data_IF_788844017031
#
_entry.id   IF_788844017031
#
_cell.length_a   1.000
_cell.length_b   1.000
_cell.length_c   1.000
_cell.angle_alpha   90.00
_cell.angle_beta   90.00
_cell.angle_gamma   90.00
#
_symmetry.space_group_name_H-M   'P 1'
#
loop_
_entity.id
_entity.type
_entity.pdbx_description
1 polymer ?
#
# COMPACT_ATOMS: atom_id res chain seq x y z
N UNK A 1 -19.53 2.16 -1.98
CA UNK A 1 -19.79 0.67 -2.27
C UNK A 1 -19.20 -0.51 -2.47
N UNK A 2 -19.83 -1.29 -1.91
CA UNK A 2 -19.08 -2.84 -1.37
C UNK A 2 -18.03 -3.62 -2.25
N UNK A 3 -16.80 -3.24 -2.06
CA UNK A 3 -15.51 -3.58 -2.80
C UNK A 3 -15.67 -5.12 -2.50
N UNK A 4 -15.03 -5.85 -3.87
CA UNK A 4 -15.03 -7.59 -3.60
C UNK A 4 -13.59 -7.19 -2.95
N UNK A 5 -13.88 -7.91 -1.66
CA UNK A 5 -12.44 -8.35 -1.06
C UNK A 5 -11.46 -9.31 -1.10
N UNK A 6 -10.18 -9.40 -1.28
CA UNK A 6 -9.03 -10.55 -1.32
C UNK A 6 -9.09 -11.13 0.20
N UNK A 7 -9.14 -12.76 0.43
CA UNK A 7 -8.99 -13.29 1.67
C UNK A 7 -7.84 -13.01 2.03
N UNK A 8 -7.13 -12.97 2.96
CA UNK A 8 -5.97 -12.19 3.89
C UNK A 8 -5.83 -13.24 5.28
N UNK A 9 -5.86 -14.50 5.01
CA UNK A 9 -6.19 -15.30 6.43
C UNK A 9 -4.37 -15.12 7.24
N UNK A 10 -3.66 -15.06 6.46
CA UNK A 10 -2.28 -15.31 6.81
C UNK A 10 -2.44 -14.13 7.87
N UNK A 11 -2.63 -12.54 7.17
CA UNK A 11 -2.38 -11.19 7.45
C UNK A 11 -3.91 -10.94 8.78
N UNK A 12 -4.40 -11.66 8.62
CA UNK A 12 -5.89 -11.27 9.43
C UNK A 12 -5.55 -12.09 11.29
N UNK A 13 -4.12 -12.83 11.22
CA UNK A 13 -3.61 -13.05 12.55
C UNK A 13 -2.67 -12.34 13.09
N UNK A 14 -2.44 -11.40 12.22
CA UNK A 14 -1.68 -10.00 12.66
C UNK A 14 -2.24 -9.11 12.94
N UNK A 15 -3.69 -9.07 13.27
CA UNK A 15 -4.64 -8.30 13.80
C UNK A 15 -4.65 -8.22 15.27
N UNK A 16 -4.38 -9.53 16.09
CA UNK A 16 -4.47 -10.00 17.40
C UNK A 16 -3.17 -9.66 18.15
N UNK A 17 -3.05 -9.71 19.28
CA UNK A 17 -2.10 -8.88 20.19
C UNK A 17 -2.22 -7.55 20.51
N UNK A 18 -1.39 -6.98 21.19
CA UNK A 18 -1.58 -5.89 21.91
C UNK A 18 -0.84 -4.59 21.70
N UNK A 19 -0.22 -4.73 20.52
CA UNK A 19 0.57 -4.02 19.50
C UNK A 19 -0.50 -3.16 18.44
N UNK A 20 -0.34 -1.93 18.11
CA UNK A 20 -1.23 -1.83 16.74
C UNK A 20 -0.54 -2.41 15.80
N UNK A 21 -1.53 -3.21 15.02
CA UNK A 21 -1.82 -3.83 13.83
C UNK A 21 -1.75 -2.58 12.56
N UNK A 22 -0.58 -2.65 11.70
CA UNK A 22 -0.17 -1.91 10.36
C UNK A 22 -1.67 -2.89 9.46
N UNK A 23 -2.31 -4.04 9.98
CA UNK A 23 -2.66 -4.47 8.83
C UNK A 23 -4.34 -4.10 9.22
N UNK A 24 -4.72 -4.12 10.58
CA UNK A 24 -5.85 -3.10 10.90
C UNK A 24 -6.30 -1.80 10.43
N UNK A 25 -4.97 -0.93 10.91
CA UNK A 25 -4.70 0.43 10.27
C UNK A 25 -4.84 0.13 8.29
N UNK A 26 -4.16 -0.75 7.46
CA UNK A 26 -4.72 -0.77 6.33
C UNK A 26 -6.18 -1.38 6.24
N UNK A 27 -6.61 -2.42 6.40
CA UNK A 27 -8.22 -2.90 6.23
C UNK A 27 -9.29 -1.92 6.86
N UNK A 28 -8.52 -0.10 7.34
CA UNK A 28 -9.58 0.67 7.47
C UNK A 28 -9.34 1.86 6.67
N UNK A 29 -8.16 1.38 5.81
CA UNK A 29 -7.97 3.05 4.77
C UNK A 29 -8.72 1.64 3.42
N UNK A 30 -9.24 0.36 3.77
CA UNK A 30 -9.65 -0.20 2.49
C UNK A 30 -11.20 -0.04 2.76
N UNK A 31 -11.60 0.27 4.19
CA UNK A 31 -12.88 -0.13 4.43
C UNK A 31 -13.79 1.32 4.12
N UNK A 32 -13.35 2.11 5.25
CA UNK A 32 -13.46 3.40 5.60
C UNK A 32 -13.25 4.52 5.19
N UNK A 33 -11.85 4.46 4.21
CA UNK A 33 -11.54 5.96 3.60
C UNK A 33 -12.19 6.29 2.49
N UNK A 34 -13.01 7.96 2.34
CA UNK A 34 -14.04 8.38 1.48
C UNK A 34 -13.80 8.18 0.15
N UNK A 35 -12.49 8.29 -0.15
CA UNK A 35 -11.99 7.87 -1.93
C UNK A 35 -12.20 6.33 -2.09
N UNK A 36 -13.02 5.78 -2.84
CA UNK A 36 -12.85 4.88 -3.50
C UNK A 36 -11.69 4.65 -4.46
N UNK A 37 -10.90 5.12 -4.61
CA UNK A 37 -9.79 4.96 -5.31
C UNK A 37 -8.73 4.70 -4.13
N UNK A 38 -8.57 4.94 -3.16
CA UNK A 38 -7.77 4.41 -2.17
C UNK A 38 -8.39 3.17 -1.77
N UNK A 39 -9.73 2.80 -1.44
CA UNK A 39 -10.06 1.63 -0.89
C UNK A 39 -9.76 0.19 -1.60
N UNK A 40 -9.83 0.75 -3.22
CA UNK A 40 -9.55 -0.58 -4.40
C UNK A 40 -8.32 -0.75 -3.94
N UNK A 41 -7.04 0.58 -4.17
CA UNK A 41 -5.83 0.23 -4.24
C UNK A 41 -5.27 -0.33 -2.93
N UNK A 42 -5.83 -0.18 -1.88
CA UNK A 42 -5.65 -0.99 -0.24
C UNK A 42 -6.30 -2.20 -0.68
N UNK A 43 -7.09 -2.36 -0.88
CA UNK A 43 -7.70 -3.88 -1.03
C UNK A 43 -6.94 -4.98 -1.98
N UNK A 44 -6.08 -4.35 -3.14
CA UNK A 44 -5.25 -5.32 -4.17
C UNK A 44 -3.72 -4.86 -3.60
N UNK A 45 -3.40 -3.94 -2.87
CA UNK A 45 -2.32 -3.93 -1.41
C UNK A 45 -2.20 -5.15 -0.78
N UNK A 46 -3.32 -5.46 -0.01
CA UNK A 46 -3.63 -6.61 1.04
C UNK A 46 -3.78 -7.64 0.04
N UNK A 47 -4.20 -7.51 -1.16
CA UNK A 47 -4.21 -9.25 -1.63
C UNK A 47 -3.21 -9.95 -1.68
N UNK A 48 -2.13 -8.78 -2.53
CA UNK A 48 -0.60 -9.08 -2.87
C UNK A 48 0.24 -9.48 -2.05
N UNK A 49 0.36 -8.64 -0.74
CA UNK A 49 0.79 -8.68 0.58
C UNK A 49 0.90 -9.96 1.09
N UNK A 50 -0.90 -10.62 0.99
CA UNK A 50 -1.13 -12.05 1.73
C UNK A 50 -0.62 -12.82 0.75
N UNK A 51 -0.09 -12.80 -0.93
CA UNK A 51 0.29 -13.85 -1.62
C UNK A 51 1.90 -13.53 -1.40
N UNK A 52 2.18 -12.76 -0.63
CA UNK A 52 3.61 -12.84 -0.69
C UNK A 52 4.05 -13.15 0.53
N UNK A 53 2.91 -13.54 1.68
CA UNK A 53 3.05 -14.28 3.15
C UNK A 53 3.14 -16.03 2.59
N UNK A 54 2.61 -15.96 1.87
CA UNK A 54 2.22 -17.49 1.69
C UNK A 54 3.16 -18.46 0.55
N UNK A 55 3.91 -17.21 0.01
CA UNK A 55 5.00 -17.56 -1.09
C UNK A 55 6.04 -17.11 -0.62
N UNK A 56 5.96 -16.34 0.38
CA UNK A 56 7.70 -15.84 0.64
C UNK A 56 8.48 -15.18 -0.05
N UNK A 57 7.79 -14.45 -0.81
CA UNK A 57 8.31 -13.33 -2.05
C UNK A 57 8.46 -11.91 -1.56
N UNK A 58 8.88 -11.43 -2.45
CA UNK A 58 8.43 -9.86 -2.77
C UNK A 58 8.51 -9.89 -4.37
N UNK A 59 7.12 -9.40 -4.74
CA UNK A 59 6.83 -9.64 -5.62
C UNK A 59 6.64 -7.92 -6.23
N UNK A 60 8.03 -7.23 -6.41
CA UNK A 60 7.86 -6.06 -6.20
C UNK A 60 9.25 -5.67 -7.36
N UNK A 61 9.15 -5.02 -8.89
CA UNK A 61 9.81 -4.46 -9.53
C UNK A 61 10.24 -3.24 -9.56
N UNK A 62 11.16 -2.61 -9.49
CA UNK A 62 11.86 -1.34 -10.00
C UNK A 62 11.57 -0.81 -11.42
N UNK A 63 11.98 0.40 -11.30
CA UNK A 63 11.97 0.85 -12.55
C UNK A 63 12.07 2.43 -12.75
N UNK A 64 11.71 3.51 -13.44
CA UNK A 64 12.08 4.90 -13.81
C UNK A 64 11.12 5.38 -14.10
N UNK A 65 10.66 6.56 -12.91
CA UNK A 65 9.78 7.44 -13.17
C UNK A 65 10.32 9.13 -12.29
N UNK A 66 9.72 10.15 -12.99
CA UNK A 66 10.34 11.33 -12.54
C UNK A 66 9.22 12.43 -12.53
N UNK A 67 9.18 13.34 -12.04
CA UNK A 67 8.67 15.43 -12.50
C UNK A 67 9.88 15.32 -13.49
N UNK A 68 9.07 16.55 -14.33
CA UNK A 68 10.05 16.96 -15.13
C UNK A 68 10.91 18.10 -14.38
N UNK A 69 11.74 18.77 -14.38
CA UNK A 69 12.70 19.23 -13.67
C UNK A 69 13.06 18.63 -12.96
N UNK A 70 12.89 17.56 -12.04
CA UNK A 70 13.60 16.45 -11.34
C UNK A 70 14.10 15.49 -11.50
N UNK A 71 15.98 15.24 -11.37
CA UNK A 71 16.07 13.32 -11.71
C UNK A 71 15.75 12.71 -10.66
N UNK A 72 14.71 12.74 -9.23
CA UNK A 72 14.73 11.80 -8.53
C UNK A 72 13.16 12.37 -7.74
N UNK A 73 13.37 11.82 -6.65
CA UNK A 73 12.05 11.84 -5.37
C UNK A 73 10.63 10.69 -5.51
N UNK A 74 10.87 10.51 -6.52
CA UNK A 74 10.02 9.02 -6.76
C UNK A 74 10.17 7.96 -6.66
N UNK A 75 9.76 6.60 -5.89
CA UNK A 75 10.63 5.79 -6.16
C UNK A 75 9.61 4.70 -6.65
N UNK A 76 9.81 4.40 -8.14
CA UNK A 76 8.91 3.35 -8.64
C UNK A 76 8.76 2.33 -8.39
N UNK A 77 7.53 1.38 -8.54
CA UNK A 77 6.99 0.10 -8.21
C UNK A 77 6.45 -0.18 -8.83
N UNK A 78 6.23 -1.42 -9.61
CA UNK A 78 5.49 -2.43 -10.42
C UNK A 78 4.95 -3.72 -9.91
N UNK A 79 4.48 -4.42 -10.00
CA UNK A 79 3.68 -5.53 -9.36
C UNK A 79 4.06 -6.71 -10.39
N UNK A 80 4.89 -7.33 -9.82
CA UNK A 80 5.04 -8.90 -11.13
C UNK A 80 3.60 -9.41 -10.88
N UNK A 81 2.41 -9.65 -10.03
CA UNK A 81 1.65 -10.30 -9.87
C UNK A 81 0.64 -9.25 -10.26
N UNK A 82 0.75 -7.92 -10.83
CA UNK A 82 -0.16 -7.00 -10.96
C UNK A 82 -1.62 -6.93 -12.08
N UNK A 83 -1.70 -8.13 -12.67
CA UNK A 83 -2.70 -8.95 -13.14
C UNK A 83 -4.02 -9.46 -12.21
N UNK A 84 -3.19 -10.17 -11.18
CA UNK A 84 -4.12 -10.53 -9.92
C UNK A 84 -4.18 -9.50 -9.13
N UNK A 85 -3.44 -8.13 -9.09
CA UNK A 85 -4.05 -7.37 -7.67
C UNK A 85 -3.95 -5.78 -9.38
N UNK A 86 -4.95 -5.81 -10.07
CA UNK A 86 -5.01 -4.34 -10.35
C UNK A 86 -4.54 -3.35 -10.00
N UNK A 87 -5.41 -3.37 -9.12
CA UNK A 87 -5.81 -1.29 -8.65
C UNK A 87 -4.47 -1.26 -7.80
N UNK A 88 -3.64 -1.85 -7.47
CA UNK A 88 -1.87 -1.95 -7.14
C UNK A 88 -0.59 -2.30 -8.09
N UNK A 89 -1.05 -2.62 -9.67
CA UNK A 89 0.06 -2.73 -10.23
C UNK A 89 1.06 -1.66 -9.98
N UNK A 90 0.79 -0.46 -10.14
CA UNK A 90 1.67 -0.15 -9.94
C UNK A 90 1.68 1.32 -8.08
N UNK A 91 2.89 1.12 -7.50
CA UNK A 91 2.71 1.71 -6.72
C UNK A 91 3.87 2.91 -5.99
N UNK A 92 3.92 3.86 -6.55
CA UNK A 92 4.88 4.27 -6.64
C UNK A 92 5.01 5.41 -4.77
N UNK A 93 5.98 5.05 -4.51
CA UNK A 93 6.16 6.35 -3.13
C UNK A 93 7.14 7.73 -4.06
N UNK A 94 6.13 8.46 -3.31
CA UNK A 94 7.07 9.80 -2.98
C UNK A 94 7.50 10.47 -1.42
N UNK A 95 8.57 10.63 -2.20
CA UNK A 95 9.63 11.08 -1.11
C UNK A 95 9.14 12.84 -0.49
N UNK A 96 8.60 13.31 0.14
CA UNK A 96 7.80 14.49 0.75
C UNK A 96 9.40 15.30 1.93
N UNK A 97 9.93 16.03 1.77
CA UNK A 97 10.85 16.88 2.48
C UNK A 97 10.29 16.97 3.69
N UNK A 98 10.87 16.68 4.71
CA UNK A 98 9.67 16.90 6.14
C UNK A 98 10.34 17.76 6.94
N UNK A 99 9.64 18.90 7.43
CA UNK A 99 10.49 19.99 8.50
C UNK A 99 11.71 19.47 9.16
N UNK A 100 12.39 20.31 9.52
CA UNK A 100 13.53 20.03 10.53
C UNK A 100 13.26 19.99 12.17
N UNK A 101 13.44 18.41 12.48
CA UNK A 101 12.72 17.31 13.88
C UNK A 101 11.55 17.10 13.75
N UNK A 102 10.67 17.31 12.97
CA UNK A 102 9.62 16.60 11.99
C UNK A 102 8.53 17.26 13.40
N UNK A 103 8.56 18.21 13.34
CA UNK A 103 7.52 19.08 14.22
C UNK A 103 6.43 19.48 12.80
N UNK A 104 4.91 19.22 13.53
CA UNK A 104 4.15 19.20 12.75
C UNK A 104 2.73 20.20 13.29
N UNK A 105 2.11 21.37 12.69
CA UNK A 105 0.98 22.21 13.20
C UNK A 105 -0.67 20.99 12.78
N UNK A 106 -1.48 21.12 13.01
CA UNK A 106 -2.93 20.57 12.65
C UNK A 106 -3.52 21.80 11.71
N UNK A 107 -3.35 22.79 12.09
CA UNK A 107 -3.76 24.20 11.53
C UNK A 107 -3.91 24.35 9.61
#
# INVERSE_FOLDING_TARGET
MAIDKYSTPMLDQLETGPWPSFISGIKRLRDEHPEERINKMTNSLLGQLEHSYETRKGYWKGGTISVFGYGGGIIPRFSEVGKAFPESKEFHTLRVQPPAGNHYSTA
#
